data_IF_911665118412
#
_entry.id   IF_911665118412
#
_cell.length_a   1.000
_cell.length_b   1.000
_cell.length_c   1.000
_cell.angle_alpha   90.00
_cell.angle_beta   90.00
_cell.angle_gamma   90.00
#
_symmetry.space_group_name_H-M   'P 1'
#
loop_
_entity.id
_entity.type
_entity.pdbx_description
1 polymer ?
#
# COMPACT_ATOMS: atom_id res chain seq x y z
N UNK A 1 20.16 -7.72 30.13
CA UNK A 1 19.56 -8.94 29.99
C UNK A 1 18.24 -8.45 29.17
N UNK A 2 18.68 -8.43 27.80
CA UNK A 2 17.43 -8.54 26.91
C UNK A 2 16.59 -10.12 27.56
N UNK A 3 15.31 -10.13 27.64
CA UNK A 3 14.55 -11.18 27.90
C UNK A 3 14.34 -11.48 27.24
N UNK A 4 14.89 -11.63 25.89
CA UNK A 4 14.18 -12.50 24.74
C UNK A 4 13.84 -13.41 24.96
N UNK A 5 12.40 -13.66 24.83
CA UNK A 5 11.47 -14.94 24.71
C UNK A 5 11.18 -14.99 23.07
N UNK A 6 11.98 -16.52 22.93
CA UNK A 6 11.49 -16.90 21.38
C UNK A 6 9.92 -17.03 21.56
N UNK A 7 8.92 -16.04 20.51
CA UNK A 7 7.76 -16.83 20.36
C UNK A 7 7.78 -17.25 19.48
N UNK A 8 7.06 -18.20 19.43
CA UNK A 8 6.62 -19.31 17.74
C UNK A 8 6.28 -18.20 16.84
N UNK A 9 6.35 -18.31 15.46
CA UNK A 9 5.68 -17.83 14.25
C UNK A 9 4.06 -18.08 14.57
N UNK A 10 3.30 -17.65 14.04
CA UNK A 10 1.99 -17.54 13.16
C UNK A 10 2.23 -19.60 12.44
N UNK A 11 1.22 -19.90 12.57
CA UNK A 11 1.18 -21.51 12.35
C UNK A 11 1.23 -21.55 10.58
N UNK A 12 0.90 -20.04 9.84
CA UNK A 12 1.46 -19.93 8.31
C UNK A 12 2.65 -19.10 7.79
N UNK A 13 3.40 -19.29 8.87
CA UNK A 13 4.41 -18.46 8.71
C UNK A 13 5.80 -19.62 8.97
N UNK A 14 6.66 -20.01 8.13
CA UNK A 14 8.14 -19.97 7.88
C UNK A 14 9.17 -19.68 8.93
N UNK A 15 8.98 -18.56 8.99
CA UNK A 15 10.22 -17.70 9.30
C UNK A 15 9.35 -16.45 9.93
N UNK A 16 9.62 -15.63 11.27
CA UNK A 16 9.11 -14.23 10.60
C UNK A 16 10.42 -13.46 11.81
N UNK A 17 10.51 -12.21 11.54
CA UNK A 17 11.55 -11.42 12.47
C UNK A 17 11.00 -10.22 13.06
N UNK A 18 10.03 -9.84 12.30
CA UNK A 18 9.47 -8.58 13.19
C UNK A 18 7.71 -8.70 13.72
N UNK A 19 7.75 -10.06 13.86
CA UNK A 19 6.47 -9.76 14.69
C UNK A 19 5.61 -11.63 14.38
N UNK A 20 5.02 -12.02 15.45
CA UNK A 20 4.70 -13.09 14.94
C UNK A 20 3.51 -14.07 14.00
N UNK A 21 3.09 -13.08 13.76
CA UNK A 21 2.01 -12.96 12.52
C UNK A 21 2.71 -11.72 11.05
N UNK A 22 4.07 -11.61 10.88
CA UNK A 22 4.73 -11.07 9.87
C UNK A 22 5.50 -11.89 9.60
N UNK A 23 5.04 -12.58 8.11
CA UNK A 23 5.79 -14.01 8.08
C UNK A 23 6.91 -13.16 7.11
N UNK A 24 8.58 -13.66 7.36
CA UNK A 24 9.53 -13.62 6.37
C UNK A 24 9.26 -14.68 4.91
N UNK A 25 8.92 -15.42 5.74
CA UNK A 25 8.82 -16.79 4.84
C UNK A 25 7.68 -17.63 5.28
N UNK A 26 6.78 -18.11 3.78
CA UNK A 26 5.64 -19.08 3.95
C UNK A 26 5.91 -20.16 4.49
N UNK A 27 4.80 -20.88 4.89
CA UNK A 27 4.97 -22.33 4.95
C UNK A 27 4.34 -23.08 3.63
N UNK A 28 4.90 -24.11 3.19
CA UNK A 28 4.63 -24.88 1.89
C UNK A 28 2.75 -25.24 2.38
N UNK A 29 2.37 -25.08 0.73
CA UNK A 29 0.73 -24.53 0.87
C UNK A 29 0.51 -23.35 1.28
N UNK A 30 1.39 -22.30 1.69
CA UNK A 30 0.81 -20.68 1.44
C UNK A 30 1.70 -19.62 0.96
N UNK A 31 1.06 -18.72 0.65
CA UNK A 31 1.31 -17.71 -0.31
C UNK A 31 1.69 -16.28 0.65
N UNK A 32 2.90 -15.19 0.20
CA UNK A 32 2.21 -14.01 0.84
C UNK A 32 1.38 -13.32 0.19
N UNK A 33 0.64 -12.37 0.94
CA UNK A 33 0.09 -11.34 0.76
C UNK A 33 0.68 -9.83 0.97
N UNK A 34 0.60 -8.81 0.14
CA UNK A 34 1.26 -7.89 0.23
C UNK A 34 1.10 -6.98 1.60
N UNK A 35 -0.10 -7.54 2.65
CA UNK A 35 -0.01 -6.87 4.29
C UNK A 35 1.17 -8.41 4.94
N UNK A 36 1.67 -8.59 4.49
CA UNK A 36 2.87 -9.78 5.14
C UNK A 36 2.79 -10.77 6.05
N UNK A 37 1.46 -11.31 6.46
CA UNK A 37 0.72 -12.42 6.37
C UNK A 37 0.74 -13.51 5.45
N UNK A 38 1.02 -14.24 5.96
CA UNK A 38 0.80 -16.09 4.39
C UNK A 38 -0.99 -16.32 4.70
N UNK A 39 -1.47 -16.35 3.39
CA UNK A 39 -2.48 -16.84 3.44
C UNK A 39 -2.13 -18.47 2.96
N UNK A 40 -3.48 -19.37 3.11
CA UNK A 40 -3.62 -20.92 2.40
C UNK A 40 -3.24 -20.16 0.66
N UNK A 41 -2.53 -21.41 -0.36
CA UNK A 41 -2.65 -21.36 -1.81
C UNK A 41 -3.85 -21.46 -1.92
N UNK A 42 -4.32 -20.85 -3.63
CA UNK A 42 -5.20 -21.09 -3.90
C UNK A 42 -5.86 -22.40 -3.94
N UNK A 43 -7.37 -23.03 -4.18
CA UNK A 43 -7.94 -23.84 -4.71
C UNK A 43 -8.74 -23.54 -5.76
N UNK A 44 -9.41 -24.08 -6.96
CA UNK A 44 -8.23 -24.46 -7.85
C UNK A 44 -6.67 -24.36 -8.34
N UNK A 45 -6.00 -23.75 -9.02
CA UNK A 45 -5.18 -23.61 -9.33
C UNK A 45 -5.36 -22.48 -10.34
N UNK A 46 -4.55 -21.25 -10.31
CA UNK A 46 -5.22 -19.85 -10.70
C UNK A 46 -4.67 -19.65 -12.10
N UNK A 47 -5.52 -19.69 -12.82
CA UNK A 47 -5.52 -19.50 -13.90
C UNK A 47 -4.63 -18.27 -14.72
N UNK A 48 -4.17 -17.46 -15.59
CA UNK A 48 -3.41 -16.44 -16.18
C UNK A 48 -4.70 -15.27 -16.15
N UNK A 49 -4.46 -13.96 -15.46
CA UNK A 49 -5.27 -13.13 -15.32
C UNK A 49 -6.23 -13.06 -14.45
N UNK A 50 -5.83 -14.07 -13.24
CA UNK A 50 -6.56 -14.61 -12.07
C UNK A 50 -5.69 -14.33 -10.98
N UNK A 51 -5.78 -13.58 -9.85
CA UNK A 51 -5.31 -13.84 -8.17
C UNK A 51 -6.12 -14.57 -7.24
N UNK A 52 -5.47 -14.90 -6.46
CA UNK A 52 -6.18 -15.26 -5.29
C UNK A 52 -6.63 -14.49 -4.19
N UNK A 53 -7.76 -14.15 -3.82
CA UNK A 53 -8.54 -13.39 -2.73
C UNK A 53 -9.38 -14.58 -1.71
N UNK A 54 -8.31 -14.61 -0.22
CA UNK A 54 -8.59 -15.50 0.22
C UNK A 54 -8.12 -17.08 -0.16
N UNK A 55 -8.94 -17.97 -0.96
CA UNK A 55 -9.74 -19.33 -0.87
C UNK A 55 -9.57 -19.40 -2.81
N UNK A 56 -10.53 -18.39 -3.01
CA UNK A 56 -11.01 -18.26 -4.28
C UNK A 56 -10.14 -17.75 -5.31
N UNK A 57 -10.22 -18.10 -6.60
CA UNK A 57 -9.41 -17.89 -8.04
C UNK A 57 -10.87 -16.52 -8.19
N UNK A 58 -9.84 -15.22 -8.09
CA UNK A 58 -10.90 -14.12 -8.85
C UNK A 58 -9.89 -13.50 -10.04
N UNK A 59 -10.44 -12.65 -10.86
CA UNK A 59 -10.07 -11.58 -11.68
C UNK A 59 -9.21 -10.87 -11.38
N UNK A 60 -8.16 -10.49 -11.93
CA UNK A 60 -7.06 -9.46 -11.41
C UNK A 60 -7.60 -8.48 -11.07
N UNK A 61 -6.25 -7.47 -10.49
CA UNK A 61 -7.21 -6.07 -10.14
C UNK A 61 -8.71 -5.56 -9.45
N UNK A 62 -8.71 -6.42 -8.78
CA UNK A 62 -9.39 -6.17 -7.59
C UNK A 62 -9.23 -5.52 -6.60
N UNK A 63 -9.77 -4.43 -5.84
CA UNK A 63 -10.03 -4.00 -4.49
C UNK A 63 -9.49 -4.78 -3.37
N UNK A 64 -10.07 -5.93 -3.14
CA UNK A 64 -9.60 -7.02 -2.27
C UNK A 64 -8.35 -7.82 -2.71
N UNK A 65 -7.92 -7.86 -3.43
CA UNK A 65 -6.43 -8.59 -4.02
C UNK A 65 -5.17 -8.15 -3.11
N UNK A 66 -5.08 -9.22 -3.17
CA UNK A 66 -4.03 -9.07 -1.68
C UNK A 66 -2.76 -10.05 -2.11
N UNK A 67 -2.93 -10.57 -3.16
CA UNK A 67 -1.76 -11.58 -3.18
C UNK A 67 -1.30 -10.95 -4.84
N UNK A 68 -0.34 -11.78 -5.66
CA UNK A 68 -0.39 -11.31 -6.90
C UNK A 68 -1.12 -12.21 -7.93
N UNK A 69 -1.01 -11.57 -8.94
CA UNK A 69 -1.88 -11.70 -9.88
C UNK A 69 -0.96 -13.47 -10.91
N UNK A 70 -1.71 -13.98 -11.52
CA UNK A 70 -1.13 -15.16 -12.37
C UNK A 70 -1.39 -14.21 -13.55
N UNK A 71 0.28 -14.43 -14.05
CA UNK A 71 0.85 -13.71 -15.50
C UNK A 71 1.71 -14.42 -15.75
N UNK A 72 1.50 -15.31 -16.32
CA UNK A 72 2.44 -16.54 -16.94
C UNK A 72 3.44 -16.81 -16.19
N UNK A 73 5.21 -16.15 -16.02
CA UNK A 73 6.11 -16.45 -14.93
C UNK A 73 6.13 -15.13 -14.55
N UNK A 74 5.29 -14.05 -14.46
CA UNK A 74 6.00 -12.65 -13.74
C UNK A 74 5.59 -12.83 -12.26
N UNK A 75 6.27 -12.41 -11.43
CA UNK A 75 5.75 -12.13 -10.04
C UNK A 75 5.56 -10.81 -9.86
N UNK A 76 5.11 -10.83 -8.76
CA UNK A 76 4.15 -9.57 -7.68
C UNK A 76 3.71 -8.73 -8.71
N UNK A 77 2.34 -8.95 -9.60
CA UNK A 77 1.64 -8.62 -10.86
C UNK A 77 0.13 -8.21 -10.42
N UNK A 78 -0.07 -6.88 -9.92
CA UNK A 78 -1.55 -6.63 -9.67
C UNK A 78 -2.77 -7.05 -10.64
N UNK A 79 -2.05 -6.51 -12.10
CA UNK A 79 -2.57 -7.23 -13.11
C UNK A 79 -1.76 -7.57 -14.29
N UNK A 80 -2.45 -8.11 -15.30
CA UNK A 80 -1.80 -8.79 -16.14
C UNK A 80 -2.03 -7.43 -17.27
N UNK A 81 -1.36 -7.56 -18.98
CA UNK A 81 -1.62 -7.13 -19.96
C UNK A 81 -2.30 -7.56 -20.77
N UNK A 82 -3.15 -7.21 -21.37
CA UNK A 82 -3.81 -7.72 -22.86
C UNK A 82 -4.02 -9.21 -23.16
N UNK A 83 -2.65 -9.91 -22.80
CA UNK A 83 -2.70 -11.24 -23.58
C UNK A 83 -2.27 -12.18 -22.65
N UNK A 84 -2.35 -11.27 -21.35
CA UNK A 84 -1.62 -12.35 -19.49
C UNK A 84 -0.58 -12.89 -19.65
N UNK A 85 0.67 -12.29 -20.63
CA UNK A 85 1.86 -12.83 -20.69
C UNK A 85 2.78 -11.68 -19.90
N UNK A 86 2.30 -10.56 -19.62
CA UNK A 86 3.57 -9.88 -18.63
C UNK A 86 2.45 -9.17 -17.61
N UNK A 87 3.27 -8.35 -16.61
CA UNK A 87 2.04 -7.67 -15.72
C UNK A 87 1.67 -6.16 -16.62
N UNK A 88 0.66 -5.93 -16.01
CA UNK A 88 -0.18 -4.30 -16.83
C UNK A 88 0.41 -3.31 -15.28
N UNK A 89 0.19 -4.24 -14.51
CA UNK A 89 0.64 -2.91 -13.07
C UNK A 89 1.25 -3.86 -12.04
N UNK A 90 1.75 -3.22 -10.83
CA UNK A 90 2.26 -4.16 -9.91
C UNK A 90 1.70 -3.65 -8.45
N UNK A 91 1.69 -4.86 -7.66
CA UNK A 91 1.59 -4.70 -6.46
C UNK A 91 1.65 -3.60 -5.74
N UNK A 92 0.97 -3.22 -4.63
CA UNK A 92 1.69 -2.16 -3.73
C UNK A 92 2.95 -2.32 -3.10
N UNK A 93 3.80 -1.50 -3.37
CA UNK A 93 5.60 -1.62 -3.04
C UNK A 93 6.40 -1.74 -3.86
N UNK A 94 5.66 -2.27 -5.51
CA UNK A 94 6.82 -2.65 -6.34
C UNK A 94 7.20 -1.74 -7.26
N UNK A 95 7.40 -1.09 -7.70
CA UNK A 95 8.12 -0.58 -9.22
C UNK A 95 7.70 -1.06 -10.47
N UNK A 96 6.84 -0.43 -11.18
CA UNK A 96 6.58 -1.10 -12.23
C UNK A 96 7.53 -1.01 -13.56
N UNK A 97 8.52 -1.71 -14.29
CA UNK A 97 9.73 -1.23 -15.01
C UNK A 97 9.53 -2.35 -16.28
N UNK A 98 9.33 -1.75 -17.67
CA UNK A 98 9.53 -2.63 -18.11
C UNK A 98 8.31 -3.90 -18.88
N UNK A 99 7.08 -3.73 -17.77
CA UNK A 99 6.12 -4.96 -17.54
C UNK A 99 6.25 -5.70 -16.57
N UNK A 100 7.33 -5.15 -15.55
CA UNK A 100 7.73 -6.38 -14.85
C UNK A 100 7.86 -5.63 -13.16
N UNK A 101 8.17 -6.48 -12.72
CA UNK A 101 7.86 -6.04 -11.06
C UNK A 101 8.77 -6.56 -10.04
N UNK A 102 9.87 -6.41 -9.89
CA UNK A 102 11.03 -6.70 -9.65
C UNK A 102 11.71 -5.82 -8.63
N UNK A 103 11.52 -4.63 -8.79
CA UNK A 103 12.09 -3.50 -7.72
C UNK A 103 11.49 -2.79 -7.07
N UNK A 104 11.49 -3.00 -5.46
CA UNK A 104 10.89 -2.41 -4.91
C UNK A 104 10.48 -0.98 -4.92
N UNK A 105 9.58 0.06 -4.14
CA UNK A 105 9.56 1.83 -4.96
C UNK A 105 10.76 1.94 -3.52
N UNK A 106 10.59 3.31 -3.87
CA UNK A 106 11.72 4.01 -2.91
C UNK A 106 11.17 4.17 -1.26
N UNK A 107 11.47 4.21 -0.40
CA UNK A 107 11.10 4.07 1.22
C UNK A 107 10.01 3.22 1.33
N UNK A 108 10.07 1.70 0.58
CA UNK A 108 9.46 0.58 1.28
C UNK A 108 10.45 -0.37 1.88
N UNK A 109 9.96 -0.99 2.96
CA UNK A 109 11.07 -2.23 3.69
C UNK A 109 11.11 -3.59 2.57
N UNK A 110 12.18 -4.07 2.55
CA UNK A 110 12.10 -5.05 1.57
C UNK A 110 12.76 -6.03 2.53
N UNK A 111 11.61 -7.10 2.19
CA UNK A 111 11.48 -8.36 3.31
C UNK A 111 12.00 -9.87 2.60
N UNK A 112 13.04 -10.46 2.57
CA UNK A 112 13.40 -11.06 1.73
C UNK A 112 13.22 -11.10 0.37
N UNK A 113 12.47 -11.43 -0.60
CA UNK A 113 11.82 -10.92 -2.27
C UNK A 113 10.80 -9.84 -2.33
N UNK A 114 10.33 -9.64 -0.86
CA UNK A 114 9.33 -9.12 -0.77
C UNK A 114 9.03 -7.43 -0.64
N UNK A 115 8.41 -7.07 -1.48
CA UNK A 115 8.63 -5.55 -0.98
C UNK A 115 7.01 -4.94 -0.40
N UNK A 116 7.51 -4.50 1.40
CA UNK A 116 6.34 -4.31 1.87
C UNK A 116 5.84 -2.41 2.08
N UNK A 117 4.93 -2.19 1.79
CA UNK A 117 4.83 -0.73 2.70
C UNK A 117 4.74 -0.48 3.47
N UNK A 118 5.29 0.12 4.37
CA UNK A 118 5.46 0.33 5.82
C UNK A 118 3.58 0.88 6.09
N UNK A 119 3.35 0.26 6.96
CA UNK A 119 2.06 0.18 7.35
C UNK A 119 2.24 1.51 8.68
N UNK A 120 1.34 2.99 7.83
CA UNK A 120 1.43 4.05 8.78
C UNK A 120 0.82 3.75 9.93
N UNK A 121 0.95 3.19 10.99
CA UNK A 121 0.46 2.64 12.40
C UNK A 121 -0.69 3.97 12.51
N UNK A 122 -1.43 3.64 12.19
CA UNK A 122 -3.30 4.62 12.71
C UNK A 122 -3.17 4.60 14.16
N UNK A 123 -1.80 5.80 14.56
CA UNK A 123 -1.25 5.90 15.81
C UNK A 123 -0.10 7.30 15.91
N UNK A 124 -0.76 8.10 15.57
CA UNK A 124 0.27 9.54 16.10
C UNK A 124 0.56 9.99 14.37
N UNK A 125 -0.26 10.74 14.11
CA UNK A 125 0.10 12.13 12.98
C UNK A 125 1.12 12.34 13.81
N UNK A 126 2.18 11.95 13.36
CA UNK A 126 3.83 12.80 13.85
C UNK A 126 3.44 13.57 12.29
N UNK A 127 3.00 14.92 12.32
CA UNK A 127 3.21 15.71 11.49
C UNK A 127 4.69 15.94 11.17
N UNK A 128 5.20 15.61 9.85
CA UNK A 128 6.25 16.06 9.51
C UNK A 128 6.47 16.16 7.82
N UNK A 129 6.64 17.35 7.70
CA UNK A 129 6.58 18.02 6.24
C UNK A 129 5.14 17.51 4.99
N UNK A 130 4.27 18.92 5.48
CA UNK A 130 3.27 19.55 4.81
C UNK A 130 3.72 20.56 4.46
N UNK A 131 5.15 20.84 3.63
CA UNK A 131 5.22 21.75 3.14
C UNK A 131 4.22 22.23 1.50
N UNK A 132 3.12 22.45 1.55
CA UNK A 132 1.89 22.40 1.03
C UNK A 132 1.35 24.07 1.95
N UNK A 133 1.93 25.04 0.63
CA UNK A 133 1.26 26.35 0.81
C UNK A 133 -0.32 26.53 1.01
N UNK A 134 -0.74 27.09 2.47
CA UNK A 134 -2.54 27.61 2.05
C UNK A 134 -2.35 28.67 1.99
N UNK A 135 -2.51 28.72 0.80
CA UNK A 135 -2.87 30.32 -0.16
C UNK A 135 -3.85 29.79 -0.97
N UNK A 136 -5.19 30.14 -0.44
CA UNK A 136 -6.15 29.88 -1.09
C UNK A 136 -7.66 30.54 -0.06
N UNK A 137 -7.71 30.89 0.64
CA UNK A 137 -8.79 30.92 1.62
C UNK A 137 -8.99 32.43 2.46
N UNK A 138 -7.28 32.75 2.29
CA UNK A 138 -7.19 33.95 3.36
C UNK A 138 -7.30 35.33 2.62
N UNK A 139 -7.85 35.08 1.15
CA UNK A 139 -8.21 36.47 0.44
C UNK A 139 -9.65 36.94 0.97
N UNK A 140 -10.53 35.98 1.48
CA UNK A 140 -12.19 36.21 1.16
C UNK A 140 -12.55 37.06 2.48
N UNK A 141 -11.90 36.63 3.87
CA UNK A 141 -11.91 37.47 4.51
C UNK A 141 -11.29 39.16 4.63
N UNK A 142 -10.26 39.26 4.36
CA UNK A 142 -9.66 40.73 3.88
C UNK A 142 -10.87 41.30 3.32
N UNK A 143 -11.35 41.11 2.29
CA UNK A 143 -12.26 41.84 1.35
C UNK A 143 -13.48 42.45 2.01
N UNK A 144 -14.08 41.32 2.91
CA UNK A 144 -15.10 41.94 3.63
C UNK A 144 -15.19 42.76 4.59
N UNK A 145 -14.11 42.76 5.66
CA UNK A 145 -13.78 43.84 7.05
C UNK A 145 -13.18 44.62 6.17
N UNK A 146 -12.63 44.80 5.63
CA UNK A 146 -12.13 46.27 5.03
C UNK A 146 -12.64 47.26 4.39
N UNK A 147 -13.72 46.75 3.47
CA UNK A 147 -14.49 47.60 2.86
C UNK A 147 -15.81 48.51 3.93
N UNK A 148 -16.14 47.73 4.72
CA UNK A 148 -17.04 47.97 5.26
C UNK A 148 -16.92 49.27 6.39
N UNK A 149 -15.39 49.21 6.81
CA UNK A 149 -14.54 50.03 7.23
C UNK A 149 -14.57 51.40 7.17
N UNK A 150 -14.17 50.91 5.79
CA UNK A 150 -13.75 52.09 5.03
C UNK A 150 -15.14 52.91 4.69
N UNK A 151 -16.20 52.43 4.28
CA UNK A 151 -17.54 52.76 3.88
C UNK A 151 -18.38 53.79 5.14
N UNK A 152 -18.20 53.15 6.31
CA UNK A 152 -18.61 54.35 7.57
C UNK A 152 -17.90 55.29 7.73
N UNK A 153 -16.71 55.27 7.67
CA UNK A 153 -15.74 56.71 8.00
C UNK A 153 -16.26 57.43 6.68
N UNK A 154 -16.28 57.07 5.42
CA UNK A 154 -16.51 58.26 4.46
C UNK A 154 -18.30 58.73 4.20
N UNK A 155 -19.19 58.08 4.83
CA UNK A 155 -20.51 58.44 5.26
C UNK A 155 -20.32 59.37 6.46
N UNK A 156 -20.04 59.51 7.21
CA UNK A 156 -19.34 60.58 8.42
C UNK A 156 -19.32 61.36 8.07
N UNK A 157 -18.72 62.24 7.12
CA UNK A 157 -17.72 63.07 6.59
C UNK A 157 -18.87 63.71 5.54
N UNK A 158 -20.47 63.88 5.63
CA UNK A 158 -20.72 64.68 4.73
C UNK A 158 -22.54 64.90 5.27
#
# INVERSE_FOLDING_TARGET
MANSVCTKCSDTCATCSQGVDLCDTCKMGNQMTIHQPSQADCSPDLADGQACVGTTATACGGESQITECECNNNTNCFTCNSINTKCGSCLPGYKFESNECKNCQDGVVKIGDFCFVPRKQSGNLSGGATAGIVIAVLVVVGAVGGGLAYYFIKKGKK
#
